data_IF_996854837619
#
_entry.id   IF_996854837619
#
_cell.length_a   1.000
_cell.length_b   1.000
_cell.length_c   1.000
_cell.angle_alpha   90.00
_cell.angle_beta   90.00
_cell.angle_gamma   90.00
#
_symmetry.space_group_name_H-M   'P 1'
#
loop_
_entity.id
_entity.type
_entity.pdbx_description
1 polymer ?
#
# COMPACT_ATOMS: atom_id res chain seq x y z
N UNK A 1 0.44 2.23 6.42
CA UNK A 1 0.34 1.62 7.55
C UNK A 1 1.67 0.52 7.96
N UNK A 2 1.84 -0.61 8.06
CA UNK A 2 3.25 -1.16 8.66
C UNK A 2 4.45 0.16 9.47
N UNK A 3 4.75 0.37 8.38
CA UNK A 3 5.86 1.25 9.08
C UNK A 3 4.96 2.79 10.07
N UNK A 4 4.44 2.69 10.80
CA UNK A 4 3.47 3.92 11.25
C UNK A 4 3.73 5.10 10.14
N UNK A 5 3.63 5.27 8.52
CA UNK A 5 4.08 6.53 7.70
C UNK A 5 5.34 7.05 7.63
N UNK A 6 6.59 6.03 8.40
CA UNK A 6 8.01 5.87 8.28
C UNK A 6 8.07 6.22 6.95
N UNK A 7 7.77 5.21 6.07
CA UNK A 7 8.27 4.95 5.02
C UNK A 7 7.09 5.38 4.05
N UNK A 8 7.40 5.99 3.17
CA UNK A 8 5.83 6.49 2.07
C UNK A 8 5.86 5.61 0.73
N UNK A 9 5.04 5.24 0.84
CA UNK A 9 4.42 4.71 -0.76
C UNK A 9 4.08 5.37 -1.40
N UNK A 10 4.98 5.71 -2.83
CA UNK A 10 4.79 6.73 -3.63
C UNK A 10 4.10 6.61 -4.97
N UNK A 11 3.16 7.65 -5.79
CA UNK A 11 2.41 7.31 -6.50
C UNK A 11 3.52 7.38 -7.67
N UNK A 12 3.68 6.53 -8.78
CA UNK A 12 4.49 6.45 -10.21
C UNK A 12 3.57 6.37 -11.38
N UNK A 13 4.24 7.17 -12.16
CA UNK A 13 3.65 6.68 -13.89
C UNK A 13 4.71 6.10 -14.81
N UNK A 14 4.02 5.66 -16.09
CA UNK A 14 5.14 5.27 -16.74
C UNK A 14 4.47 6.29 -18.01
N UNK A 15 5.25 7.14 -19.00
CA UNK A 15 4.86 7.63 -20.00
C UNK A 15 5.26 6.54 -20.66
N UNK A 16 4.36 7.19 -22.00
CA UNK A 16 4.21 6.37 -23.35
C UNK A 16 5.52 6.86 -24.35
N UNK A 17 5.96 6.44 -25.07
CA UNK A 17 7.06 6.68 -26.25
C UNK A 17 6.37 7.15 -27.31
N UNK A 18 6.83 7.92 -28.28
CA UNK A 18 6.42 8.02 -29.63
C UNK A 18 6.84 7.43 -30.50
N UNK A 19 8.01 6.57 -30.70
CA UNK A 19 8.59 5.80 -31.48
C UNK A 19 9.16 4.73 -30.28
N UNK A 20 9.24 3.53 -31.15
CA UNK A 20 10.42 2.13 -30.75
C UNK A 20 9.04 1.87 -29.17
N UNK A 21 9.58 0.21 -28.66
CA UNK A 21 9.00 -0.24 -27.64
C UNK A 21 9.49 0.23 -26.67
N UNK A 22 9.05 0.35 -25.30
CA UNK A 22 9.62 0.11 -23.88
C UNK A 22 9.11 -0.99 -23.05
N UNK A 23 9.90 -1.94 -22.93
CA UNK A 23 9.85 -3.09 -22.18
C UNK A 23 10.55 -3.19 -20.97
N UNK A 24 9.49 -3.49 -19.52
CA UNK A 24 10.07 -3.78 -18.43
C UNK A 24 9.13 -4.88 -17.88
N UNK A 25 9.46 -5.29 -16.82
CA UNK A 25 9.47 -6.36 -16.03
C UNK A 25 9.38 -6.02 -14.37
N UNK A 26 7.63 -6.15 -13.88
CA UNK A 26 7.77 -5.91 -12.42
C UNK A 26 7.42 -6.43 -11.39
N UNK A 27 8.31 -7.07 -10.27
CA UNK A 27 7.99 -8.13 -9.32
C UNK A 27 7.38 -7.57 -8.16
N UNK A 28 6.39 -7.85 -7.30
CA UNK A 28 5.72 -7.61 -6.42
C UNK A 28 5.68 -8.42 -5.08
N UNK A 29 6.20 -7.97 -4.15
CA UNK A 29 6.43 -8.91 -3.07
C UNK A 29 5.16 -8.66 -1.81
N UNK A 30 4.34 -9.31 -1.84
CA UNK A 30 3.32 -9.25 -0.18
C UNK A 30 3.65 -10.56 0.26
N UNK A 31 2.43 -10.11 1.48
CA UNK A 31 1.92 -11.24 1.81
C UNK A 31 0.88 -12.18 1.46
N UNK A 32 1.05 -13.41 2.18
CA UNK A 32 0.00 -14.54 1.60
C UNK A 32 -1.55 -14.01 1.91
N UNK A 33 -2.40 -13.81 0.53
CA UNK A 33 -3.50 -12.92 0.98
C UNK A 33 -4.87 -13.80 2.29
N UNK A 34 -4.46 -14.94 2.35
CA UNK A 34 -5.52 -15.66 2.85
C UNK A 34 -5.25 -16.29 4.77
N UNK A 35 -4.25 -15.64 4.66
CA UNK A 35 -3.86 -15.43 6.13
C UNK A 35 -4.99 -14.51 7.02
N UNK A 36 -5.29 -14.81 8.20
CA UNK A 36 -6.27 -14.43 9.08
C UNK A 36 -5.03 -13.30 10.18
N UNK A 37 -4.19 -12.56 9.27
CA UNK A 37 -3.31 -11.96 9.96
C UNK A 37 -3.52 -10.95 9.62
N UNK A 38 -3.65 -9.93 10.90
CA UNK A 38 -4.17 -8.50 10.70
C UNK A 38 -2.67 -7.62 10.75
N UNK A 39 -2.85 -6.68 9.89
CA UNK A 39 -1.74 -5.78 9.55
C UNK A 39 -1.95 -4.56 10.12
N UNK A 40 -1.10 -3.91 10.86
CA UNK A 40 -0.99 -2.64 11.86
C UNK A 40 0.04 -1.70 12.01
N UNK A 41 0.34 -0.68 12.22
CA UNK A 41 1.53 -0.34 12.82
C UNK A 41 2.27 -1.45 13.62
N UNK A 42 3.57 -1.11 13.53
CA UNK A 42 4.40 -1.97 14.11
C UNK A 42 4.45 -1.32 15.90
N UNK A 43 4.36 -1.93 16.98
CA UNK A 43 4.22 -1.66 18.14
C UNK A 43 5.25 -0.96 18.78
N UNK A 44 6.42 -1.21 18.20
CA UNK A 44 7.67 -0.91 18.66
C UNK A 44 8.38 0.27 17.77
N UNK A 45 7.75 0.94 16.83
CA UNK A 45 7.59 1.98 16.36
C UNK A 45 6.85 3.05 16.79
N UNK A 46 5.67 2.69 17.61
CA UNK A 46 4.94 3.82 18.39
C UNK A 46 5.58 4.52 19.43
N UNK A 47 4.53 5.32 19.54
CA UNK A 47 5.44 6.26 21.44
C UNK A 47 4.51 7.55 21.19
N UNK A 48 4.26 8.20 22.57
CA UNK A 48 3.12 8.97 22.54
C UNK A 48 3.24 10.40 21.36
N UNK A 49 4.71 10.53 21.06
CA UNK A 49 5.01 11.57 19.76
C UNK A 49 4.75 10.90 18.48
N UNK A 50 4.39 9.81 18.27
CA UNK A 50 4.03 8.77 17.71
C UNK A 50 2.99 7.58 17.41
N UNK A 51 1.70 8.66 17.94
CA UNK A 51 0.57 7.46 17.73
C UNK A 51 0.56 6.96 16.51
N UNK A 52 -0.20 5.58 16.89
CA UNK A 52 -0.69 4.80 15.40
C UNK A 52 -1.73 5.69 14.95
N UNK A 53 -1.23 6.18 13.29
CA UNK A 53 -2.01 6.36 12.37
C UNK A 53 -3.34 5.49 11.73
N UNK A 54 -2.96 4.44 11.95
CA UNK A 54 -3.52 3.25 11.27
C UNK A 54 -3.96 2.08 11.79
N UNK A 55 -5.35 1.76 11.78
CA UNK A 55 -6.01 0.78 12.32
C UNK A 55 -5.13 -0.52 11.64
N UNK A 56 -5.82 -1.59 12.75
CA UNK A 56 -5.44 -3.19 11.90
C UNK A 56 -6.61 -3.21 11.26
N UNK A 57 -6.09 -3.93 9.96
CA UNK A 57 -6.72 -4.50 8.60
C UNK A 57 -6.41 -5.73 8.07
N UNK A 58 -7.23 -6.41 7.28
CA UNK A 58 -6.56 -7.72 6.79
C UNK A 58 -6.22 -7.35 5.60
N UNK A 59 -4.99 -8.36 5.04
CA UNK A 59 -4.50 -8.25 3.53
C UNK A 59 -5.94 -8.37 2.50
N UNK A 60 -6.58 -9.36 2.85
CA UNK A 60 -7.84 -8.99 2.03
C UNK A 60 -8.56 -8.08 1.53
N UNK A 61 -8.76 -7.43 2.91
CA UNK A 61 -9.76 -6.11 2.72
C UNK A 61 -9.23 -5.02 2.45
N UNK A 62 -7.80 -4.35 2.72
CA UNK A 62 -6.95 -3.94 1.76
C UNK A 62 -6.91 -3.93 0.15
N UNK A 63 -6.96 -5.14 -0.33
CA UNK A 63 -6.54 -5.41 -1.61
C UNK A 63 -7.96 -5.74 -2.69
N UNK A 64 -8.94 -6.08 -1.91
CA UNK A 64 -10.32 -6.06 -2.50
C UNK A 64 -10.49 -4.11 -2.69
N UNK A 65 -10.54 -3.50 -1.42
CA UNK A 65 -11.18 -1.85 -1.18
C UNK A 65 -9.55 -1.73 -2.53
N UNK A 66 -8.54 -2.06 -2.79
CA UNK A 66 -7.44 -1.00 -3.87
C UNK A 66 -8.03 -1.53 -5.17
N UNK A 67 -8.35 -2.71 -5.25
CA UNK A 67 -8.98 -3.37 -6.67
C UNK A 67 -10.64 -2.61 -7.25
N UNK A 68 -11.09 -2.29 -6.31
CA UNK A 68 -12.58 -1.63 -6.31
C UNK A 68 -12.43 -0.13 -6.90
N UNK A 69 -11.24 0.22 -6.57
CA UNK A 69 -10.96 1.91 -6.59
C UNK A 69 -10.51 1.34 -8.20
N UNK A 70 -10.83 2.63 -9.06
CA UNK A 70 -10.38 2.90 -10.37
C UNK A 70 -9.32 3.73 -10.56
N UNK A 71 -8.74 4.47 -11.87
CA UNK A 71 -7.02 4.92 -11.55
C UNK A 71 -7.26 6.33 -11.37
N UNK A 72 -8.38 6.85 -11.06
CA UNK A 72 -8.48 8.39 -11.10
C UNK A 72 -8.42 8.50 -9.26
N UNK A 73 -8.05 7.88 -8.28
CA UNK A 73 -8.19 7.69 -6.79
C UNK A 73 -7.24 7.73 -6.52
N UNK A 74 -5.69 7.85 -6.66
CA UNK A 74 -5.03 7.99 -6.17
C UNK A 74 -4.27 6.74 -5.22
N UNK A 75 -3.54 6.94 -4.44
CA UNK A 75 -3.09 5.97 -3.13
C UNK A 75 -4.41 5.29 -2.11
N UNK A 76 -4.21 4.50 -1.66
CA UNK A 76 -5.43 3.49 -0.87
C UNK A 76 -5.61 4.73 0.38
N UNK A 77 -7.04 4.71 0.81
CA UNK A 77 -7.30 5.73 2.12
C UNK A 77 -5.95 6.12 3.16
N UNK A 78 -6.07 6.95 3.88
CA UNK A 78 -5.93 6.93 5.15
C UNK A 78 -7.02 6.77 5.81
N UNK A 79 -7.51 5.68 5.97
CA UNK A 79 -9.03 5.27 6.39
C UNK A 79 -8.87 3.74 6.98
N UNK A 80 -7.93 3.07 6.50
CA UNK A 80 -7.49 1.95 7.38
C UNK A 80 -6.36 2.76 8.98
#
# INVERSE_FOLDING_TARGET
LITNDKFKSVEHRVLAKRTGPRISVATFFYSKVNESKRYGPIEELLSEDNPPVYRETLANEYFSLYRSRGIDKGSAPNSF
#
